data_IF_291698499379
#
_entry.id   IF_291698499379
#
_cell.length_a   1.000
_cell.length_b   1.000
_cell.length_c   1.000
_cell.angle_alpha   90.00
_cell.angle_beta   90.00
_cell.angle_gamma   90.00
#
_symmetry.space_group_name_H-M   'P 1'
#
loop_
_entity.id
_entity.type
_entity.pdbx_description
1 polymer ?
#
# COMPACT_ATOMS: atom_id res chain seq x y z
N UNK A 1 1.14 7.73 -0.43
CA UNK A 1 1.48 7.64 -1.53
C UNK A 1 0.29 6.86 -2.38
N UNK A 2 -0.74 7.01 -2.96
CA UNK A 2 -2.17 6.58 -3.41
C UNK A 2 -1.98 5.84 -4.88
N UNK A 3 -2.12 4.63 -5.47
CA UNK A 3 -1.86 4.15 -6.57
C UNK A 3 -2.97 3.95 -7.04
N UNK A 4 -2.84 3.49 -8.68
CA UNK A 4 -3.84 3.67 -9.96
C UNK A 4 -4.80 2.81 -9.53
N UNK A 5 -6.11 3.39 -10.16
CA UNK A 5 -7.58 3.64 -9.63
C UNK A 5 -7.84 3.12 -8.56
N UNK A 6 -7.81 4.03 -7.19
CA UNK A 6 -8.13 4.13 -6.15
C UNK A 6 -9.17 5.07 -5.68
N UNK A 7 -10.22 5.00 -5.53
CA UNK A 7 -11.39 5.53 -4.88
C UNK A 7 -10.84 6.34 -3.45
N UNK A 8 -11.16 7.09 -3.30
CA UNK A 8 -11.15 7.72 -2.05
C UNK A 8 -12.50 8.76 -1.88
N UNK A 9 -13.33 8.64 -1.28
CA UNK A 9 -14.58 8.92 -1.11
C UNK A 9 -15.04 9.24 0.34
N UNK A 10 -16.31 10.17 0.36
CA UNK A 10 -16.53 10.45 2.48
C UNK A 10 -17.76 11.10 2.22
N UNK A 11 -18.83 11.20 3.21
CA UNK A 11 -19.66 11.81 3.08
C UNK A 11 -19.07 13.40 3.87
N UNK A 12 -20.56 14.05 3.74
CA UNK A 12 -20.12 15.38 5.00
C UNK A 12 -20.07 15.40 6.13
N UNK A 13 -19.09 15.85 6.68
CA UNK A 13 -18.66 15.61 8.10
C UNK A 13 -18.22 14.35 8.39
N UNK A 14 -17.80 13.64 7.61
CA UNK A 14 -16.84 12.78 7.74
C UNK A 14 -15.62 12.40 7.12
N UNK A 15 -14.36 12.83 7.01
CA UNK A 15 -13.16 12.49 6.17
C UNK A 15 -12.90 11.82 6.04
N UNK A 16 -12.02 11.24 4.35
CA UNK A 16 -11.14 10.26 4.27
C UNK A 16 -10.12 10.68 4.65
N UNK A 17 -9.09 10.03 5.92
CA UNK A 17 -7.94 10.54 5.86
C UNK A 17 -6.95 9.84 5.91
N UNK A 18 -6.00 10.00 4.85
CA UNK A 18 -4.56 9.44 4.78
C UNK A 18 -3.51 9.88 5.36
N UNK A 19 -2.82 9.43 6.34
CA UNK A 19 -1.61 10.02 7.33
C UNK A 19 -0.45 9.88 6.75
N UNK A 20 0.93 10.48 6.91
CA UNK A 20 1.87 10.43 6.70
C UNK A 20 2.36 8.92 6.79
N UNK A 21 3.10 8.61 5.35
CA UNK A 21 3.28 7.52 4.64
C UNK A 21 2.34 6.42 4.62
N UNK A 22 1.19 6.44 4.61
CA UNK A 22 0.12 5.61 4.10
C UNK A 22 0.59 5.19 2.62
N UNK A 23 -0.18 4.13 2.77
CA UNK A 23 0.39 3.12 1.46
C UNK A 23 -1.21 3.09 0.91
N UNK A 24 -1.68 3.29 -0.41
CA UNK A 24 -2.67 3.11 -1.01
C UNK A 24 -2.45 2.09 -2.00
N UNK A 25 -2.94 0.75 -2.06
CA UNK A 25 -2.66 -0.37 -3.11
C UNK A 25 -3.42 -0.10 -4.14
N UNK A 26 -3.45 -0.51 -5.14
CA UNK A 26 -4.67 -0.66 -6.43
C UNK A 26 -5.59 -1.01 -6.25
N UNK A 27 -6.69 0.12 -7.29
CA UNK A 27 -8.03 0.02 -6.72
C UNK A 27 -8.47 -0.22 -5.24
N UNK A 28 -7.95 0.61 -4.52
CA UNK A 28 -8.47 0.29 -3.24
C UNK A 28 -9.48 1.40 -2.86
N UNK A 29 -10.75 1.40 -2.07
CA UNK A 29 -11.73 1.81 -2.13
C UNK A 29 -11.42 2.02 -0.95
N UNK A 30 -11.97 3.75 -0.46
CA UNK A 30 -11.68 4.02 0.99
C UNK A 30 -12.84 5.47 1.11
N UNK A 31 -13.78 4.88 2.12
CA UNK A 31 -14.72 5.52 2.32
C UNK A 31 -15.00 6.43 3.92
N UNK A 32 -14.74 7.12 3.89
CA UNK A 32 -14.71 8.03 4.89
C UNK A 32 -14.00 7.32 6.60
N UNK A 33 -13.20 6.90 5.89
CA UNK A 33 -12.09 6.39 7.20
C UNK A 33 -10.86 6.84 7.44
N UNK A 34 -10.43 6.31 8.13
CA UNK A 34 -8.53 6.81 8.81
C UNK A 34 -7.75 5.79 8.29
N UNK A 35 -6.97 6.01 7.75
CA UNK A 35 -5.57 5.23 7.16
C UNK A 35 -4.40 5.85 8.21
N UNK A 36 -3.95 5.03 9.24
CA UNK A 36 -2.99 5.69 10.19
C UNK A 36 -1.57 5.90 9.68
N UNK A 37 -0.52 6.77 10.18
CA UNK A 37 0.93 6.47 9.83
C UNK A 37 1.44 4.94 9.47
N UNK A 38 2.11 5.38 8.36
CA UNK A 38 2.81 4.26 7.93
C UNK A 38 1.94 3.41 7.58
N UNK A 39 0.59 3.02 7.64
CA UNK A 39 -0.48 1.87 7.48
C UNK A 39 -0.39 1.61 5.61
N UNK A 40 -0.80 0.49 5.19
CA UNK A 40 -0.87 0.44 4.34
C UNK A 40 -2.26 -0.37 4.00
N UNK A 41 -2.98 -0.19 2.58
CA UNK A 41 -3.98 -0.55 2.15
C UNK A 41 -4.09 -1.77 0.93
N UNK A 42 -4.03 -2.75 1.33
CA UNK A 42 -3.66 -3.91 0.00
C UNK A 42 -4.52 -3.50 -1.17
N UNK A 43 -4.04 -4.01 -2.66
CA UNK A 43 -4.87 -3.85 -3.71
C UNK A 43 -6.43 -4.60 -3.33
N UNK A 44 -7.32 -3.67 -3.92
CA UNK A 44 -8.64 -4.01 -3.95
C UNK A 44 -9.02 -4.12 -3.17
N UNK A 45 -8.83 -3.59 -1.62
CA UNK A 45 -9.15 -3.42 -0.44
C UNK A 45 -10.37 -2.48 -0.38
N UNK A 46 -11.16 -2.63 0.68
CA UNK A 46 -12.24 -1.77 0.70
C UNK A 46 -12.59 -1.85 1.98
N UNK A 47 -12.51 -0.49 2.50
CA UNK A 47 -12.37 0.25 3.84
C UNK A 47 -13.63 0.96 3.99
N UNK A 48 -14.45 0.81 4.53
CA UNK A 48 -15.86 1.60 5.12
C UNK A 48 -16.29 2.79 6.17
N UNK A 49 -17.01 3.48 6.22
CA UNK A 49 -17.29 4.46 7.19
C UNK A 49 -16.87 4.28 8.23
N UNK A 50 -16.14 5.41 9.27
CA UNK A 50 -15.24 5.44 10.54
C UNK A 50 -14.69 4.56 10.78
N UNK A 51 -13.82 3.26 9.32
CA UNK A 51 -13.00 2.39 9.80
C UNK A 51 -11.86 3.48 10.66
N UNK A 52 -10.42 3.08 11.10
CA UNK A 52 -9.77 3.30 11.69
C UNK A 52 -8.72 2.09 11.90
N UNK A 53 -7.86 2.07 10.93
CA UNK A 53 -6.96 1.47 10.59
C UNK A 53 -5.74 2.25 11.42
N UNK A 54 -5.04 1.76 12.31
CA UNK A 54 -3.94 2.23 13.21
C UNK A 54 -2.68 2.01 12.89
N UNK A 55 -1.67 2.83 12.78
CA UNK A 55 -0.54 3.39 12.86
C UNK A 55 0.70 1.67 12.19
N UNK A 56 1.46 1.59 11.03
CA UNK A 56 2.19 0.34 11.32
C UNK A 56 1.34 -0.39 10.93
N UNK A 57 0.25 -0.72 10.84
CA UNK A 57 -0.46 -2.13 10.21
C UNK A 57 -1.25 -2.23 9.11
N UNK A 58 -1.18 -3.01 8.43
CA UNK A 58 -1.57 -3.76 6.40
C UNK A 58 -2.83 -4.66 6.89
N UNK A 59 -3.43 -3.48 5.87
CA UNK A 59 -4.94 -4.48 5.64
C UNK A 59 -4.68 -5.24 4.23
N UNK A 60 -4.93 -6.58 4.82
CA UNK A 60 -4.52 -7.36 3.08
C UNK A 60 -5.30 -6.67 1.61
N UNK A 61 -4.94 -7.54 0.62
CA UNK A 61 -5.39 -7.05 -0.92
C UNK A 61 -6.71 -7.93 -0.76
N UNK A 62 -7.88 -7.29 -0.98
CA UNK A 62 -9.25 -7.57 -1.29
C UNK A 62 -9.78 -7.96 0.02
N UNK A 63 -9.89 -7.14 0.91
CA UNK A 63 -10.51 -7.07 2.88
C UNK A 63 -11.08 -6.50 2.30
N UNK A 64 -12.21 -6.78 2.94
CA UNK A 64 -13.83 -5.77 2.89
C UNK A 64 -13.48 -5.61 4.34
N UNK A 65 -12.96 -4.06 4.65
CA UNK A 65 -13.09 -3.57 6.54
C UNK A 65 -14.47 -3.11 6.79
N UNK A 66 -15.21 -3.49 7.20
CA UNK A 66 -16.57 -2.81 7.85
C UNK A 66 -16.63 -1.47 8.59
N UNK A 67 -18.05 -1.00 8.14
CA UNK A 67 -17.65 0.73 9.06
C UNK A 67 -17.68 0.55 10.38
N UNK A 68 -16.85 1.31 11.23
CA UNK A 68 -16.12 1.27 12.76
C UNK A 68 -15.32 0.53 12.82
N UNK A 69 -14.79 0.17 11.89
CA UNK A 69 -13.79 -1.18 12.68
C UNK A 69 -12.51 -0.26 13.00
N UNK A 70 -11.83 -0.85 14.10
CA UNK A 70 -10.54 -0.66 15.08
C UNK A 70 -9.92 -1.46 14.29
N UNK A 71 -8.43 -0.77 15.11
CA UNK A 71 -7.15 -2.12 15.07
C UNK A 71 -6.40 -1.52 16.40
N UNK A 72 -5.55 -2.50 17.18
CA UNK A 72 -4.44 -2.03 17.04
C UNK A 72 -3.27 -1.34 16.15
N UNK A 73 -1.92 -1.10 16.33
CA UNK A 73 -1.22 -0.46 15.82
C UNK A 73 -0.44 -2.01 15.66
N UNK A 74 0.06 -1.63 14.29
CA UNK A 74 0.79 -2.88 14.07
C UNK A 74 0.33 -4.64 13.46
N UNK A 75 -0.66 -4.20 13.09
CA UNK A 75 -1.51 -5.32 12.80
C UNK A 75 -2.37 -5.39 11.50
N UNK A 76 -2.31 -6.89 11.68
CA UNK A 76 -2.59 -7.69 10.19
C UNK A 76 -3.96 -7.69 10.22
N UNK A 77 -4.83 -7.09 8.89
CA UNK A 77 -6.12 -6.97 9.18
C UNK A 77 -6.40 -7.51 7.67
N UNK A 78 -7.12 -8.53 7.90
CA UNK A 78 -7.39 -9.69 6.64
C UNK A 78 -8.86 -10.19 6.34
N UNK A 79 -9.21 -10.21 5.33
CA UNK A 79 -10.68 -11.13 5.21
C UNK A 79 -11.68 -10.42 4.60
N UNK A 80 -13.34 -11.13 4.53
CA UNK A 80 -14.47 -10.21 4.05
C UNK A 80 -15.50 -11.01 4.44
N UNK A 81 -16.05 -10.54 6.00
CA UNK A 81 -15.18 -9.24 6.51
C UNK A 81 -13.94 -9.62 6.98
N UNK A 82 -13.49 -8.23 7.11
CA UNK A 82 -12.01 -8.33 7.76
C UNK A 82 -11.65 -8.61 9.34
N UNK A 83 -10.74 -9.43 9.87
CA UNK A 83 -10.86 -9.36 11.55
C UNK A 83 -9.26 -8.66 11.45
N UNK A 84 -8.73 -8.81 12.47
CA UNK A 84 -7.19 -8.77 12.97
C UNK A 84 -7.12 -10.38 13.21
N UNK A 85 -5.82 -10.51 12.20
CA UNK A 85 -5.43 -11.80 11.85
C UNK A 85 -4.26 -12.23 12.92
N UNK A 86 -3.50 -11.03 13.18
CA UNK A 86 -2.24 -11.17 14.69
C UNK A 86 -0.92 -9.74 14.22
N UNK A 87 -0.43 -9.68 15.00
CA UNK A 87 0.12 -8.57 15.20
C UNK A 87 1.30 -8.93 13.72
N UNK A 88 2.07 -7.99 13.19
CA UNK A 88 2.67 -8.06 12.41
C UNK A 88 4.67 -7.64 12.99
N UNK A 89 5.19 -8.62 12.19
CA UNK A 89 6.51 -8.77 12.92
C UNK A 89 7.40 -7.30 12.26
N UNK A 90 8.65 -7.15 13.19
CA UNK A 90 9.00 -6.03 12.95
C UNK A 90 9.99 -6.12 10.73
N UNK A 91 10.11 -7.22 10.76
CA UNK A 91 10.66 -7.25 9.67
C UNK A 91 9.56 -7.28 8.75
N UNK A 92 8.74 -7.35 8.94
CA UNK A 92 7.26 -7.32 8.23
C UNK A 92 7.51 -5.69 7.71
N UNK A 93 7.07 -5.65 8.93
CA UNK A 93 7.05 -3.45 9.13
C UNK A 93 7.83 -2.78 8.03
N UNK A 94 9.13 -3.31 8.45
CA UNK A 94 10.55 -2.62 7.81
C UNK A 94 10.36 -2.88 6.09
N UNK A 95 9.99 -4.44 5.68
CA UNK A 95 9.49 -4.23 4.51
C UNK A 95 8.68 -3.75 3.96
N UNK A 96 7.93 -3.36 4.12
CA UNK A 96 6.62 -2.49 4.07
C UNK A 96 7.45 -0.87 4.32
N UNK A 97 7.74 -0.44 4.88
CA UNK A 97 8.86 0.88 5.31
C UNK A 97 9.44 1.07 3.99
N UNK A 98 10.11 0.27 3.75
CA UNK A 98 11.23 0.20 2.13
C UNK A 98 10.69 0.42 1.08
N UNK A 99 9.62 -0.43 1.12
CA UNK A 99 8.72 -0.19 -0.40
C UNK A 99 7.88 1.16 -0.40
N UNK A 100 7.46 1.51 0.52
CA UNK A 100 6.78 2.92 0.56
C UNK A 100 8.47 4.05 0.13
N UNK A 101 9.65 4.06 0.62
CA UNK A 101 10.63 5.11 0.45
C UNK A 101 10.87 4.86 -0.98
N UNK A 102 11.06 3.40 -1.86
CA UNK A 102 11.38 3.37 -3.14
C UNK A 102 10.15 4.29 -3.48
N UNK A 103 9.25 4.28 -3.50
CA UNK A 103 7.92 4.94 -3.98
C UNK A 103 7.90 6.21 -3.90
N UNK A 104 8.46 7.12 -2.80
CA UNK A 104 8.74 8.68 -2.52
C UNK A 104 10.05 8.72 -3.49
N UNK A 105 10.95 8.02 -3.75
CA UNK A 105 12.40 8.10 -4.47
C UNK A 105 11.81 8.37 -5.89
N UNK A 106 11.15 7.58 -6.80
CA UNK A 106 10.54 7.22 -7.65
C UNK A 106 9.98 8.80 -7.85
N UNK A 107 9.27 9.22 -7.19
CA UNK A 107 8.80 11.10 -7.30
C UNK A 107 9.73 11.95 -7.61
N UNK A 108 10.75 11.89 -7.13
CA UNK A 108 12.03 12.74 -7.49
C UNK A 108 12.33 12.27 -8.72
N UNK A 109 12.82 11.17 -9.27
CA UNK A 109 13.10 10.49 -10.33
C UNK A 109 12.39 10.60 -11.48
N UNK A 110 11.04 11.11 -11.18
CA UNK A 110 9.79 11.24 -12.19
C UNK A 110 9.96 11.92 -12.54
N UNK A 111 10.01 13.03 -11.51
CA UNK A 111 10.15 14.76 -11.78
C UNK A 111 11.42 15.50 -12.51
N UNK A 112 12.60 14.82 -12.49
CA UNK A 112 14.03 14.91 -12.92
C UNK A 112 14.13 14.25 -14.29
N UNK A 113 13.37 13.13 -14.79
CA UNK A 113 13.62 12.59 -16.39
C UNK A 113 12.22 12.14 -16.95
N UNK A 114 11.03 12.01 -16.37
CA UNK A 114 9.97 11.50 -17.00
C UNK A 114 9.96 13.06 -18.14
N UNK A 115 9.90 12.42 -19.72
CA UNK A 115 9.77 13.55 -20.90
C UNK A 115 8.60 13.02 -21.32
N UNK A 116 7.50 13.33 -22.46
CA UNK A 116 6.54 12.98 -23.12
C UNK A 116 7.37 12.46 -24.42
N UNK A 117 6.78 11.13 -24.35
CA UNK A 117 7.22 10.35 -25.81
C UNK A 117 6.63 10.14 -26.69
N UNK A 118 6.82 9.76 -28.02
CA UNK A 118 5.58 8.70 -28.97
C UNK A 118 5.87 7.25 -28.83
N UNK A 119 4.78 6.73 -29.15
CA UNK A 119 4.90 5.21 -28.53
C UNK A 119 5.85 4.76 -29.85
N UNK A 120 6.58 3.70 -29.19
CA UNK A 120 7.90 2.87 -29.94
C UNK A 120 6.77 2.32 -31.40
N UNK A 121 7.10 2.50 -32.64
CA UNK A 121 6.54 1.35 -33.35
C UNK A 121 7.00 -0.13 -33.24
N UNK A 122 8.41 0.05 -32.85
CA UNK A 122 9.36 -1.39 -32.70
C UNK A 122 10.17 -1.40 -31.60
N UNK A 123 10.42 -2.42 -30.85
CA UNK A 123 11.53 -2.36 -29.96
C UNK A 123 12.81 -2.09 -30.39
N UNK A 124 13.39 -1.48 -28.95
CA UNK A 124 14.62 -0.80 -29.55
C UNK A 124 15.17 -2.08 -28.82
N UNK A 125 16.62 -2.68 -29.49
CA UNK A 125 17.32 -3.87 -29.27
C UNK A 125 18.12 -3.15 -28.15
N UNK A 126 18.15 -1.97 -28.66
CA UNK A 126 19.24 -1.93 -26.73
C UNK A 126 19.07 -1.07 -25.33
N UNK A 127 17.79 -0.94 -25.40
CA UNK A 127 16.82 -0.81 -24.54
C UNK A 127 17.21 -0.74 -22.87
N UNK A 128 17.62 0.21 -22.04
CA UNK A 128 18.12 0.16 -20.64
C UNK A 128 17.08 -0.86 -20.18
N UNK A 129 17.31 -1.68 -19.65
CA UNK A 129 16.84 -2.37 -18.58
C UNK A 129 16.25 -1.74 -17.42
N UNK A 130 15.16 -1.27 -16.54
CA UNK A 130 15.10 -1.02 -15.75
C UNK A 130 15.58 -1.66 -14.70
N UNK A 131 16.49 -1.57 -13.73
CA UNK A 131 17.03 -1.95 -11.85
C UNK A 131 16.02 -1.79 -11.43
N UNK A 132 15.02 -2.47 -11.05
CA UNK A 132 13.58 -2.18 -9.49
C UNK A 132 15.03 -2.12 -8.66
N UNK A 133 14.62 -1.37 -7.92
CA UNK A 133 15.39 -0.88 -6.46
C UNK A 133 15.71 -2.39 -5.55
N UNK A 134 16.24 -2.12 -4.71
CA UNK A 134 16.67 -3.24 -3.58
C UNK A 134 15.64 -4.00 -3.18
N UNK A 135 14.31 -3.41 -3.04
CA UNK A 135 13.34 -4.02 -2.25
C UNK A 135 12.67 -5.27 -3.71
N UNK A 136 12.90 -6.48 -2.12
CA UNK A 136 12.62 -7.86 -2.83
C UNK A 136 11.29 -7.97 -2.93
N UNK A 137 10.16 -8.80 -3.39
CA UNK A 137 9.07 -9.21 -3.16
C UNK A 137 9.07 -10.03 -1.90
N UNK A 138 7.83 -10.44 -1.28
CA UNK A 138 7.66 -10.52 -0.16
C UNK A 138 7.98 -12.30 0.29
N UNK A 139 7.54 -13.10 -0.84
CA UNK A 139 7.74 -14.16 -1.39
C UNK A 139 9.05 -14.16 -1.12
N UNK A 140 10.08 -13.79 -1.28
CA UNK A 140 11.78 -14.44 -1.87
C UNK A 140 12.51 -14.12 -0.97
N UNK A 141 11.62 -12.88 0.04
CA UNK A 141 12.10 -13.12 1.59
C UNK A 141 11.55 -13.76 2.66
N UNK A 142 10.29 -14.50 2.47
CA UNK A 142 10.05 -15.69 2.83
C UNK A 142 10.58 -16.54 2.88
N UNK A 143 10.82 -17.25 1.67
CA UNK A 143 11.89 -18.57 1.26
C UNK A 143 13.37 -18.76 2.16
N UNK A 144 13.56 -17.53 2.08
CA UNK A 144 15.00 -17.16 3.14
C UNK A 144 15.28 -17.44 4.40
N UNK A 145 14.12 -17.50 5.25
CA UNK A 145 13.29 -17.84 6.29
C UNK A 145 14.35 -19.40 6.58
N UNK A 146 14.46 -19.28 8.11
CA UNK A 146 14.56 -21.29 7.91
C UNK A 146 12.83 -21.73 8.64
N UNK A 147 12.70 -22.86 7.82
CA UNK A 147 11.20 -23.49 7.85
C UNK A 147 11.40 -23.71 9.13
N UNK A 148 10.55 -23.77 10.21
CA UNK A 148 10.42 -24.34 11.54
C UNK A 148 10.62 -26.11 11.87
#
# INVERSE_FOLDING_TARGET
MVQDNCIIHSFPGRDAIVESDGHIGHGAVLHGCVIGRNAMVGMNAVVMDGANIAERSIVAAAAFVKAGFECEPQSLVMGAPAKVKRALSDEEFDWKQQGTQEYQRLVGRCRDSLEPCEPLAELDADRPTLLAGDTQPKQQTLDQSPQP
#
